data_IF_331036112346
#
_entry.id   IF_331036112346
#
_cell.length_a   1.000
_cell.length_b   1.000
_cell.length_c   1.000
_cell.angle_alpha   90.00
_cell.angle_beta   90.00
_cell.angle_gamma   90.00
#
_symmetry.space_group_name_H-M   'P 1'
#
loop_
_entity.id
_entity.type
_entity.pdbx_description
1 polymer ?
#
# COMPACT_ATOMS: atom_id res chain seq x y z
N UNK A 1 -27.76 -12.29 6.77
CA UNK A 1 -27.36 -11.01 5.56
C UNK A 1 -26.24 -10.02 5.85
N UNK A 2 -25.51 -10.06 4.53
CA UNK A 2 -24.44 -8.99 4.50
C UNK A 2 -24.88 -8.11 3.44
N UNK A 3 -25.09 -6.80 4.12
CA UNK A 3 -24.98 -5.75 3.52
C UNK A 3 -23.80 -5.06 3.14
N UNK A 4 -23.78 -4.39 1.86
CA UNK A 4 -22.40 -3.32 1.59
C UNK A 4 -23.07 -2.50 1.11
N UNK A 5 -22.68 -1.15 1.68
CA UNK A 5 -23.07 0.15 1.41
C UNK A 5 -21.23 1.24 0.98
N UNK A 6 -21.55 1.76 -0.30
CA UNK A 6 -20.22 2.96 -0.34
C UNK A 6 -19.74 3.76 0.92
N UNK A 7 -18.95 4.28 1.34
CA UNK A 7 -19.06 5.01 2.65
C UNK A 7 -18.74 6.15 1.77
N UNK A 8 -17.30 6.26 1.52
CA UNK A 8 -16.84 7.41 0.53
C UNK A 8 -16.21 7.12 -0.55
N UNK A 9 -15.06 7.89 -2.02
CA UNK A 9 -14.53 7.48 -2.63
C UNK A 9 -13.36 8.47 -2.08
N UNK A 10 -12.04 7.90 -2.50
CA UNK A 10 -10.94 8.75 -2.66
C UNK A 10 -10.07 9.54 -3.88
N UNK A 11 -10.11 10.89 -3.62
CA UNK A 11 -10.50 11.70 -4.85
C UNK A 11 -8.81 12.20 -5.42
N UNK A 12 -7.23 11.81 -4.54
CA UNK A 12 -6.38 12.64 -4.80
C UNK A 12 -5.23 11.56 -5.44
N UNK A 13 -6.00 10.15 -5.44
CA UNK A 13 -4.36 9.77 -5.61
C UNK A 13 -4.55 9.28 -7.58
N UNK A 14 -3.42 9.07 -8.21
CA UNK A 14 -2.69 9.15 -9.42
C UNK A 14 -3.16 7.91 -10.01
N UNK A 15 -4.02 7.83 -11.17
CA UNK A 15 -4.65 6.99 -12.16
C UNK A 15 -3.63 5.29 -11.55
N UNK A 16 -2.48 5.75 -12.19
CA UNK A 16 -1.45 4.89 -12.02
C UNK A 16 -1.04 4.13 -10.71
N UNK A 17 -1.38 4.97 -9.96
CA UNK A 17 -1.63 4.30 -8.19
C UNK A 17 -2.94 3.29 -8.12
N UNK A 18 -3.89 3.90 -8.40
CA UNK A 18 -5.18 3.79 -8.05
C UNK A 18 -5.96 2.06 -8.67
N UNK A 19 -5.09 2.37 -10.43
CA UNK A 19 -5.24 1.35 -11.15
C UNK A 19 -5.18 -0.16 -11.29
N UNK A 20 -4.81 -1.12 -10.86
CA UNK A 20 -4.37 -2.45 -10.55
C UNK A 20 -3.64 -2.54 -9.32
N UNK A 21 -4.91 -2.15 -8.21
CA UNK A 21 -4.44 -2.64 -7.33
C UNK A 21 -4.89 -4.08 -6.99
N UNK A 22 -3.36 -4.78 -6.21
CA UNK A 22 -3.57 -5.87 -6.36
C UNK A 22 -3.18 -6.62 -5.24
N UNK A 23 -2.91 -5.66 -3.93
CA UNK A 23 -2.92 -5.91 -2.17
C UNK A 23 -3.61 -5.05 -1.73
N UNK A 24 -3.96 -5.03 -0.67
CA UNK A 24 -4.49 -4.40 0.83
C UNK A 24 -4.16 -4.61 1.98
N UNK A 25 -3.57 -4.35 2.93
CA UNK A 25 -3.18 -4.24 4.17
C UNK A 25 -3.89 -3.13 5.04
N UNK A 26 -4.52 -3.35 6.09
CA UNK A 26 -5.35 -2.16 6.89
C UNK A 26 -4.31 -2.52 7.97
N UNK A 27 -3.88 -1.05 8.49
CA UNK A 27 -3.43 -0.77 9.83
C UNK A 27 -3.65 0.09 10.77
N UNK A 28 -3.86 -0.30 12.03
CA UNK A 28 -3.86 0.67 13.29
C UNK A 28 -3.08 1.68 13.25
N UNK A 29 -2.65 2.79 13.65
CA UNK A 29 -1.33 3.41 13.29
C UNK A 29 -2.23 4.95 14.59
N UNK A 30 -1.47 4.85 15.88
CA UNK A 30 -1.45 6.23 16.19
C UNK A 30 -2.77 7.23 16.08
N UNK A 31 -3.86 5.95 16.51
CA UNK A 31 -4.95 6.30 16.66
C UNK A 31 -6.00 6.33 15.51
N UNK A 32 -5.69 5.80 14.01
CA UNK A 32 -5.59 6.11 13.07
C UNK A 32 -5.93 4.43 11.94
N UNK A 33 -7.09 4.28 11.35
CA UNK A 33 -6.54 2.98 10.66
C UNK A 33 -6.27 3.71 8.55
N UNK A 34 -4.99 3.01 8.80
CA UNK A 34 -4.39 3.55 7.41
C UNK A 34 -4.63 2.00 6.53
N UNK A 35 -5.12 2.39 5.11
CA UNK A 35 -5.22 1.11 4.14
C UNK A 35 -3.93 1.67 3.32
N UNK A 36 -2.68 0.43 3.12
CA UNK A 36 -1.59 0.41 2.54
C UNK A 36 -2.15 -0.30 1.36
N UNK A 37 -1.78 -0.03 -0.04
CA UNK A 37 -2.32 -0.74 -1.00
C UNK A 37 -0.73 -0.74 -1.85
N UNK A 38 -0.89 -2.15 -2.80
CA UNK A 38 -0.04 -2.19 -3.48
C UNK A 38 -0.56 -2.29 -5.24
N UNK A 39 0.42 -1.66 -6.30
CA UNK A 39 -0.23 -1.90 -7.25
C UNK A 39 0.86 -2.55 -8.07
N UNK A 40 0.48 -3.50 -9.58
CA UNK A 40 1.39 -3.69 -10.46
C UNK A 40 2.63 -3.08 -10.82
N UNK A 41 3.62 -3.29 -10.96
CA UNK A 41 4.91 -2.70 -12.03
C UNK A 41 4.37 -1.38 -12.76
N UNK A 42 4.67 -0.30 -12.71
CA UNK A 42 4.37 1.04 -12.80
C UNK A 42 3.18 1.75 -12.32
N UNK A 43 3.01 1.44 -10.83
CA UNK A 43 2.09 2.14 -9.91
C UNK A 43 3.20 2.16 -8.87
N UNK A 44 2.56 1.75 -7.99
CA UNK A 44 3.87 2.15 -6.43
C UNK A 44 2.58 1.54 -5.23
N UNK A 45 2.74 2.15 -3.69
CA UNK A 45 2.61 1.88 -2.69
C UNK A 45 2.02 2.82 -2.34
N UNK A 46 0.86 2.94 -1.36
CA UNK A 46 0.15 4.28 -1.26
C UNK A 46 -0.35 3.96 0.39
N UNK A 47 -0.49 4.65 1.25
CA UNK A 47 -0.90 4.98 2.35
C UNK A 47 -2.02 6.00 2.29
N UNK A 48 -3.66 5.46 2.60
CA UNK A 48 -4.52 6.32 2.80
C UNK A 48 -5.03 5.94 4.18
N UNK A 49 -5.53 7.20 4.76
CA UNK A 49 -6.35 7.27 5.81
C UNK A 49 -7.63 7.03 5.51
N UNK A 50 -8.26 5.95 6.23
CA UNK A 50 -9.73 5.50 6.29
C UNK A 50 -10.31 5.69 6.93
N UNK A 51 -10.00 6.61 8.11
CA UNK A 51 -10.43 6.84 9.39
C UNK A 51 -11.48 7.84 9.54
N UNK A 52 -10.47 9.36 9.13
CA UNK A 52 -10.83 10.55 9.05
C UNK A 52 -11.71 11.09 7.20
N UNK A 53 -10.39 11.66 6.41
CA UNK A 53 -11.12 12.28 5.50
C UNK A 53 -11.27 11.73 4.56
N UNK A 54 -10.89 10.47 4.72
CA UNK A 54 -10.62 9.39 3.43
C UNK A 54 -9.51 9.54 1.98
N UNK A 55 -8.22 10.11 2.70
CA UNK A 55 -7.24 10.82 2.31
C UNK A 55 -6.09 10.30 1.99
N UNK A 56 -5.71 10.71 0.87
CA UNK A 56 -3.70 9.97 0.62
C UNK A 56 -3.17 10.63 1.85
N UNK A 57 -2.29 9.86 2.19
CA UNK A 57 -1.42 10.02 3.35
C UNK A 57 0.30 10.03 2.86
N UNK A 58 0.60 9.16 2.31
CA UNK A 58 1.60 9.09 1.52
C UNK A 58 1.36 8.19 0.34
N UNK A 59 2.15 8.34 -1.13
CA UNK A 59 2.89 7.43 -2.01
C UNK A 59 4.24 7.60 -2.20
N UNK A 60 4.76 6.15 -2.44
CA UNK A 60 5.90 5.82 -3.43
C UNK A 60 5.76 5.15 -4.57
N UNK A 61 6.42 5.75 -5.65
CA UNK A 61 5.88 4.82 -7.43
C UNK A 61 6.93 4.43 -6.95
N UNK A 62 7.09 3.05 -8.01
CA UNK A 62 7.91 1.98 -8.50
C UNK A 62 7.94 2.00 -9.71
N UNK A 63 9.07 2.35 -10.31
CA UNK A 63 9.29 2.16 -11.97
C UNK A 63 9.01 0.88 -12.56
N UNK A 64 8.52 0.87 -13.94
CA UNK A 64 8.46 -0.57 -14.22
C UNK A 64 9.40 -1.20 -14.57
N UNK A 65 9.77 -2.50 -14.15
CA UNK A 65 10.89 -3.25 -14.51
C UNK A 65 11.34 -3.92 -16.16
N UNK A 66 12.18 -4.80 -16.31
CA UNK A 66 12.37 -5.37 -17.49
C UNK A 66 11.68 -6.70 -17.35
N UNK A 67 10.92 -7.55 -16.67
CA UNK A 67 10.33 -8.72 -16.52
C UNK A 67 9.04 -8.34 -16.07
N UNK A 68 8.26 -9.14 -16.56
CA UNK A 68 6.37 -9.32 -15.77
C UNK A 68 6.64 -9.44 -14.76
N UNK A 69 5.93 -7.99 -13.90
CA UNK A 69 6.14 -8.28 -12.31
C UNK A 69 5.40 -9.73 -11.99
N UNK A 70 5.88 -10.11 -10.74
CA UNK A 70 5.10 -10.92 -10.16
C UNK A 70 3.70 -10.05 -9.51
N UNK A 71 2.85 -10.20 -8.99
CA UNK A 71 1.74 -9.35 -8.06
C UNK A 71 2.38 -8.69 -7.13
N UNK A 72 2.04 -7.18 -6.74
CA UNK A 72 3.05 -6.82 -5.66
C UNK A 72 2.27 -7.51 -4.35
N UNK A 73 2.89 -7.78 -3.41
CA UNK A 73 2.40 -8.50 -2.22
C UNK A 73 2.50 -7.45 -0.64
N UNK A 74 1.97 -6.98 0.19
CA UNK A 74 1.99 -6.47 1.41
C UNK A 74 1.97 -7.24 2.41
N UNK A 75 3.04 -7.47 3.21
CA UNK A 75 3.15 -8.16 4.45
C UNK A 75 3.88 -7.34 5.70
N UNK A 76 3.57 -7.96 6.88
CA UNK A 76 3.66 -7.33 7.98
C UNK A 76 4.54 -7.92 8.57
N UNK A 77 5.77 -7.42 8.91
CA UNK A 77 6.97 -8.11 9.47
C UNK A 77 7.81 -7.03 11.06
N UNK A 78 7.96 -8.04 12.14
CA UNK A 78 8.51 -7.40 13.26
C UNK A 78 9.93 -7.61 13.47
N UNK A 79 10.62 -5.99 12.89
CA UNK A 79 12.16 -6.60 13.44
C UNK A 79 12.40 -5.27 14.33
N UNK A 80 13.35 -6.44 15.12
CA UNK A 80 13.71 -5.65 16.48
C UNK A 80 12.32 -5.13 17.41
N UNK A 81 11.42 -5.06 17.06
CA UNK A 81 10.59 -4.93 18.20
C UNK A 81 9.35 -3.76 17.41
N UNK A 82 9.89 -3.40 16.30
CA UNK A 82 9.52 -2.37 15.42
C UNK A 82 8.41 -3.15 14.30
N UNK A 83 7.14 -2.69 14.08
CA UNK A 83 6.49 -3.47 13.30
C UNK A 83 6.78 -2.70 11.51
N UNK A 84 7.36 -3.15 10.47
CA UNK A 84 7.51 -2.74 9.05
C UNK A 84 6.78 -3.34 8.36
N UNK A 85 6.20 -2.59 7.65
CA UNK A 85 5.23 -3.12 6.00
C UNK A 85 6.48 -3.53 4.90
N UNK A 86 6.59 -4.38 3.88
CA UNK A 86 7.45 -5.24 3.69
C UNK A 86 6.70 -5.40 1.78
N UNK A 87 7.57 -4.96 0.69
CA UNK A 87 6.43 -4.96 -0.56
C UNK A 87 7.26 -5.93 -1.25
N UNK A 88 6.67 -7.00 -1.73
CA UNK A 88 7.32 -8.09 -2.43
C UNK A 88 6.52 -7.84 -3.80
N UNK A 89 7.27 -8.49 -5.43
CA UNK A 89 6.79 -8.57 -6.38
C UNK A 89 6.79 -7.31 -7.68
N UNK A 90 7.08 -5.87 -6.56
CA UNK A 90 6.81 -5.15 -7.65
C UNK A 90 8.06 -4.60 -8.63
N UNK A 91 8.78 -6.01 -8.74
CA UNK A 91 9.92 -5.69 -9.75
C UNK A 91 10.70 -4.37 -10.35
N UNK A 92 11.68 -4.13 -9.60
CA UNK A 92 12.68 -3.07 -9.82
C UNK A 92 14.09 -4.00 -9.63
N UNK A 93 14.66 -4.17 -10.89
CA UNK A 93 15.76 -5.24 -10.73
C UNK A 93 16.42 -5.61 -9.52
N UNK A 94 16.09 -7.33 -9.02
CA UNK A 94 16.98 -8.22 -8.65
C UNK A 94 16.54 -7.69 -6.72
N UNK A 95 15.64 -7.78 -6.54
CA UNK A 95 15.87 -7.21 -5.20
C UNK A 95 13.98 -7.28 -4.41
N UNK A 96 13.86 -7.55 -2.94
CA UNK A 96 12.51 -7.32 -2.26
C UNK A 96 12.73 -5.93 -1.84
N UNK A 97 11.95 -4.96 -2.23
CA UNK A 97 11.70 -3.63 -1.82
C UNK A 97 11.59 -3.22 -0.79
N UNK A 98 11.69 -3.05 0.55
CA UNK A 98 11.10 -2.85 1.74
C UNK A 98 11.11 -0.85 1.51
N UNK A 99 9.85 -0.89 1.74
CA UNK A 99 8.98 0.26 1.85
C UNK A 99 8.89 0.66 3.29
N UNK A 100 9.94 1.30 4.00
CA UNK A 100 9.77 1.74 5.27
C UNK A 100 8.83 2.57 5.66
N UNK A 101 7.57 1.99 6.01
CA UNK A 101 6.43 2.74 6.74
C UNK A 101 6.88 1.84 8.29
N UNK A 102 7.64 3.13 9.25
CA UNK A 102 7.76 3.48 10.44
C UNK A 102 6.28 3.08 11.32
N UNK A 103 5.41 1.68 11.77
CA UNK A 103 4.49 1.80 12.04
C UNK A 103 4.40 2.05 13.86
N UNK A 104 4.98 3.49 13.95
CA UNK A 104 5.04 3.77 15.94
C UNK A 104 3.44 4.14 15.79
N UNK A 105 3.39 3.31 17.20
CA UNK A 105 2.05 2.69 17.97
C UNK A 105 1.72 4.41 18.53
#
# INVERSE_FOLDING_TARGET
MISFQVLETFTAAPLNMVSNICDLELVAQGGKMILYTATRAGGGVMALDVTSQMSLVDQESVAPGLALPAEAVIERVTINGTEHLIVTGANSFVGVHIVEALLAA
#
